data_IF_316502967684
#
_entry.id   IF_316502967684
#
_cell.length_a   1.000
_cell.length_b   1.000
_cell.length_c   1.000
_cell.angle_alpha   90.00
_cell.angle_beta   90.00
_cell.angle_gamma   90.00
#
_symmetry.space_group_name_H-M   'P 1'
#
loop_
_entity.id
_entity.type
_entity.pdbx_description
1 polymer ?
#
# COMPACT_ATOMS: atom_id res chain seq x y z
N UNK A 1 -6.54 8.68 7.24
CA UNK A 1 -4.72 8.84 7.77
C UNK A 1 -4.66 8.69 8.96
N UNK A 2 -3.65 7.89 9.15
CA UNK A 2 -2.81 8.13 10.91
C UNK A 2 -2.44 9.73 11.09
N UNK A 3 -3.15 9.93 12.90
CA UNK A 3 -2.44 10.91 13.15
C UNK A 3 -1.65 10.78 14.57
N UNK A 4 -0.46 10.54 14.30
CA UNK A 4 -0.12 10.23 15.67
C UNK A 4 1.78 9.58 15.71
N UNK A 5 1.99 8.90 14.44
CA UNK A 5 3.57 8.65 14.14
C UNK A 5 4.38 9.88 14.57
N UNK A 6 3.69 10.57 13.75
CA UNK A 6 4.81 12.11 13.85
C UNK A 6 5.00 13.11 14.79
N UNK A 7 4.01 12.60 15.87
CA UNK A 7 4.14 13.29 17.10
C UNK A 7 4.92 13.07 17.72
N UNK A 8 5.80 13.63 18.74
CA UNK A 8 6.87 12.88 20.17
C UNK A 8 5.81 12.97 21.26
N UNK A 9 5.77 12.04 21.81
CA UNK A 9 4.89 11.62 23.09
C UNK A 9 5.80 12.29 24.17
N UNK A 10 7.40 12.33 24.05
CA UNK A 10 8.33 12.81 24.91
C UNK A 10 9.57 13.49 24.60
N UNK A 11 10.14 14.36 24.82
CA UNK A 11 11.50 15.19 25.02
C UNK A 11 12.44 14.07 24.60
N UNK A 12 12.95 14.45 23.30
CA UNK A 12 14.32 13.52 23.05
C UNK A 12 13.38 12.04 21.99
N UNK A 13 12.42 12.03 21.83
CA UNK A 13 11.95 10.49 20.61
C UNK A 13 12.20 11.47 19.23
N UNK A 14 12.85 9.93 19.16
CA UNK A 14 12.65 10.23 17.15
C UNK A 14 11.51 10.14 16.65
N UNK A 15 11.06 11.00 16.05
CA UNK A 15 9.51 11.30 15.37
C UNK A 15 9.40 10.26 13.91
N UNK A 16 8.21 9.39 13.48
CA UNK A 16 8.69 9.05 12.56
C UNK A 16 8.51 9.74 11.30
N UNK A 17 8.91 9.90 10.20
CA UNK A 17 8.62 11.06 8.84
C UNK A 17 7.66 10.31 8.51
N UNK A 18 6.84 9.71 8.47
CA UNK A 18 5.56 9.26 7.86
C UNK A 18 4.09 9.23 8.56
N UNK A 19 2.79 9.46 7.85
CA UNK A 19 1.65 8.98 8.45
C UNK A 19 0.98 7.60 6.99
N UNK A 20 0.56 6.55 8.16
CA UNK A 20 -0.23 6.26 7.00
C UNK A 20 -1.28 6.19 6.68
N UNK A 21 -1.59 6.10 5.33
CA UNK A 21 -3.05 6.50 4.68
C UNK A 21 -4.01 5.40 3.84
N UNK A 22 -4.73 5.56 3.65
CA UNK A 22 -5.76 4.55 3.12
C UNK A 22 -6.72 5.64 1.94
N UNK A 23 -6.71 5.50 0.98
CA UNK A 23 -7.42 6.03 -0.04
C UNK A 23 -8.60 5.40 -0.95
N UNK A 24 -9.69 5.42 -0.29
CA UNK A 24 -10.89 4.76 -1.08
C UNK A 24 -11.55 5.83 -1.56
N UNK A 25 -12.72 5.56 -2.41
CA UNK A 25 -13.66 5.82 -3.11
C UNK A 25 -14.79 7.05 -2.34
N UNK A 26 -15.30 6.19 -0.98
CA UNK A 26 -15.90 6.92 0.07
C UNK A 26 -15.13 6.84 1.36
N UNK A 27 -16.06 6.75 2.68
CA UNK A 27 -15.46 6.56 3.43
C UNK A 27 -16.47 5.48 4.47
N UNK A 28 -15.57 4.45 4.06
CA UNK A 28 -15.51 2.64 4.68
C UNK A 28 -15.15 2.67 5.83
N UNK A 29 -16.48 2.31 6.61
CA UNK A 29 -15.13 2.05 7.88
C UNK A 29 -13.85 0.81 8.37
N UNK A 30 -13.81 0.16 7.28
CA UNK A 30 -12.69 -0.98 6.91
C UNK A 30 -11.36 -0.49 6.63
N UNK A 31 -11.89 0.70 6.37
CA UNK A 31 -10.13 1.67 6.35
C UNK A 31 -9.65 2.24 7.15
N UNK A 32 -11.18 2.29 8.25
CA UNK A 32 -9.99 2.97 9.34
C UNK A 32 -9.71 2.04 10.57
N UNK A 33 -10.09 0.93 10.25
CA UNK A 33 -9.27 -0.59 11.25
C UNK A 33 -8.27 -1.06 10.38
N UNK A 34 -8.52 -0.81 9.10
CA UNK A 34 -6.69 -1.37 8.56
C UNK A 34 -5.50 -0.26 8.56
N UNK A 35 -6.11 1.46 9.41
CA UNK A 35 -5.40 1.90 9.55
C UNK A 35 -4.53 1.81 10.93
N UNK A 36 -5.56 0.91 12.04
CA UNK A 36 -5.00 0.83 13.39
C UNK A 36 -4.86 -0.45 13.11
N UNK A 37 -4.70 -1.51 12.52
CA UNK A 37 -3.91 -2.66 12.33
C UNK A 37 -2.79 -2.12 11.86
N UNK A 38 -2.44 -1.39 11.02
CA UNK A 38 -0.76 -0.68 10.76
C UNK A 38 -0.36 -0.67 11.89
N UNK A 39 -0.72 0.81 12.37
CA UNK A 39 -0.57 1.45 13.58
C UNK A 39 0.18 -0.05 14.86
N UNK A 40 -0.87 -0.90 15.10
CA UNK A 40 -0.30 -1.93 15.72
C UNK A 40 0.58 -2.71 15.03
N UNK A 41 0.42 -3.07 14.15
CA UNK A 41 1.77 -4.17 13.11
C UNK A 41 2.91 -3.03 13.96
N UNK A 42 3.18 -1.38 13.03
CA UNK A 42 4.36 -0.69 13.15
C UNK A 42 5.08 -0.94 14.65
N UNK A 43 3.73 -0.72 15.74
CA UNK A 43 4.14 -0.56 17.65
C UNK A 43 5.03 -2.46 17.64
N UNK A 44 4.64 -3.01 17.24
CA UNK A 44 4.95 -4.41 17.11
C UNK A 44 6.26 -5.06 16.53
N UNK A 45 6.52 -4.38 15.46
CA UNK A 45 7.98 -4.10 15.09
C UNK A 45 8.91 -3.15 15.25
N UNK A 46 8.21 -2.83 16.49
CA UNK A 46 9.37 -1.48 17.13
C UNK A 46 9.80 -0.29 15.88
N UNK A 47 8.74 -0.04 14.86
CA UNK A 47 9.29 1.06 13.89
C UNK A 47 9.57 0.40 12.61
N UNK A 48 9.96 -0.82 12.63
CA UNK A 48 10.71 -0.92 11.35
C UNK A 48 9.72 -1.26 10.18
N UNK A 49 8.41 -0.79 10.12
CA UNK A 49 7.71 -0.33 8.54
C UNK A 49 8.04 0.64 7.99
N UNK A 50 8.57 0.26 6.99
CA UNK A 50 9.01 1.53 5.89
C UNK A 50 8.27 1.70 4.58
N UNK A 51 8.77 2.43 3.51
CA UNK A 51 8.82 2.52 2.51
C UNK A 51 9.03 1.23 1.53
N UNK A 52 7.59 0.69 0.91
CA UNK A 52 8.08 -0.69 -0.19
C UNK A 52 7.42 -1.99 1.21
N UNK A 53 7.78 -1.72 2.24
CA UNK A 53 7.12 -2.80 3.07
C UNK A 53 5.62 -3.22 2.90
N UNK A 54 5.87 -4.99 2.90
CA UNK A 54 4.64 -6.12 1.98
C UNK A 54 3.66 -6.48 3.21
N UNK A 55 3.00 -6.52 3.31
CA UNK A 55 1.99 -7.28 4.58
C UNK A 55 1.03 -7.60 3.71
N UNK A 56 0.66 -9.44 3.97
CA UNK A 56 -0.28 -10.27 3.76
C UNK A 56 -1.75 -9.56 3.95
N UNK A 57 -2.71 -9.49 3.33
CA UNK A 57 -4.10 -8.94 3.45
C UNK A 57 -5.42 -9.19 2.73
N UNK A 58 -5.92 -9.12 3.22
CA UNK A 58 -7.47 -9.41 2.37
C UNK A 58 -8.29 -9.14 3.00
N UNK A 59 -9.74 -8.53 1.61
CA UNK A 59 -11.11 -8.58 2.28
C UNK A 59 -12.03 -9.89 2.22
N UNK A 60 -12.81 -9.53 3.36
CA UNK A 60 -13.99 -10.01 3.67
C UNK A 60 -15.25 -10.04 4.32
N UNK A 61 -15.86 -10.83 4.62
CA UNK A 61 -17.33 -10.38 4.81
C UNK A 61 -17.25 -11.47 5.85
N UNK A 62 -18.22 -10.48 6.94
CA UNK A 62 -18.85 -11.09 8.40
C UNK A 62 -19.69 -12.08 8.02
N UNK A 63 -20.39 -12.67 9.27
CA UNK A 63 -22.04 -13.32 9.26
C UNK A 63 -22.86 -12.52 8.98
N UNK A 64 -23.04 -11.18 9.19
CA UNK A 64 -24.08 -10.42 8.86
C UNK A 64 -23.62 -9.73 6.82
N UNK A 65 -22.40 -9.94 6.39
CA UNK A 65 -22.15 -9.98 5.13
C UNK A 65 -21.51 -8.41 5.01
N UNK A 66 -21.29 -7.66 6.44
CA UNK A 66 -20.61 -6.49 6.12
C UNK A 66 -19.35 -6.82 5.97
N UNK A 67 -18.42 -6.17 5.10
CA UNK A 67 -17.02 -5.60 4.47
C UNK A 67 -16.15 -5.58 5.40
N UNK A 68 -15.17 -6.44 5.74
CA UNK A 68 -14.17 -5.96 6.63
C UNK A 68 -12.53 -6.13 5.92
N UNK A 69 -11.47 -5.69 6.38
CA UNK A 69 -9.77 -5.69 6.24
C UNK A 69 -9.01 -6.57 7.02
N UNK A 70 -8.35 -7.32 6.76
CA UNK A 70 -7.56 -7.87 7.73
C UNK A 70 -6.30 -8.17 7.23
N UNK A 71 -4.81 -7.63 7.87
CA UNK A 71 -3.62 -7.96 7.83
C UNK A 71 -3.31 -9.15 8.11
N UNK A 72 -3.57 -10.31 7.26
CA UNK A 72 -3.16 -12.00 7.51
C UNK A 72 -2.95 -12.82 6.30
N UNK A 73 -2.42 -13.79 6.47
CA UNK A 73 -1.90 -14.57 5.77
C UNK A 73 -2.78 -15.67 5.94
N UNK A 74 -3.69 -15.53 7.07
CA UNK A 74 -4.08 -17.02 7.09
C UNK A 74 -5.84 -16.20 6.60
N UNK A 75 -6.21 -17.25 5.86
CA UNK A 75 -7.76 -16.58 5.38
C UNK A 75 -8.80 -17.99 5.36
N UNK A 76 -7.83 -18.92 6.12
CA UNK A 76 -9.11 -19.91 6.01
C UNK A 76 -10.67 -19.75 6.74
N UNK A 77 -11.06 -20.58 6.40
CA UNK A 77 -12.60 -20.16 6.49
C UNK A 77 -13.55 -18.40 6.44
N UNK A 78 -12.70 -17.55 5.94
CA UNK A 78 -12.64 -16.44 5.71
C UNK A 78 -13.79 -16.13 4.05
N UNK A 79 -14.94 -15.71 4.56
CA UNK A 79 -15.56 -15.36 2.99
C UNK A 79 -15.15 -14.29 1.89
N UNK A 80 -13.43 -14.38 1.50
CA UNK A 80 -12.82 -13.46 0.73
C UNK A 80 -13.77 -12.66 -0.03
N UNK A 81 -13.22 -11.74 -0.38
CA UNK A 81 -13.56 -10.51 -1.24
C UNK A 81 -12.93 -9.64 -2.24
N UNK A 82 -12.99 -10.29 -3.41
CA UNK A 82 -12.07 -9.62 -4.83
C UNK A 82 -10.55 -10.72 -4.49
N UNK A 83 -9.85 -10.01 -5.08
CA UNK A 83 -8.28 -10.76 -5.61
C UNK A 83 -7.41 -10.53 -4.92
N UNK A 84 -7.56 -9.06 -4.25
CA UNK A 84 -6.54 -8.09 -3.68
C UNK A 84 -5.83 -9.08 -2.09
N UNK A 85 -4.76 -9.53 -2.16
CA UNK A 85 -4.44 -10.76 -1.19
C UNK A 85 -3.20 -10.39 -0.34
N UNK A 86 -2.61 -8.92 -0.69
CA UNK A 86 -1.09 -8.00 -0.24
C UNK A 86 -1.55 -6.96 -0.17
N UNK A 87 -0.67 -6.06 0.56
CA UNK A 87 -0.58 -4.86 0.50
C UNK A 87 1.10 -4.72 0.76
N UNK A 88 1.19 -3.05 -0.47
CA UNK A 88 2.37 -2.24 -0.45
C UNK A 88 2.39 -0.78 0.53
N UNK A 89 3.14 -0.54 1.46
CA UNK A 89 3.18 0.86 1.69
C UNK A 89 4.22 1.42 0.42
N UNK A 90 3.67 2.42 0.22
CA UNK A 90 4.50 3.54 -1.06
C UNK A 90 4.30 4.72 -0.81
N UNK A 91 4.77 5.53 -1.22
CA UNK A 91 4.95 7.26 -1.06
C UNK A 91 3.75 7.27 -2.15
N UNK A 92 3.01 8.43 -1.68
CA UNK A 92 1.71 8.65 -2.05
C UNK A 92 1.44 9.57 -3.40
N UNK A 93 0.99 9.40 -4.67
CA UNK A 93 1.07 9.38 -5.76
C UNK A 93 1.22 10.96 -6.08
N UNK A 94 0.77 11.43 -4.94
CA UNK A 94 0.42 12.93 -5.21
C UNK A 94 1.63 13.43 -4.39
N UNK A 95 2.59 12.90 -3.61
CA UNK A 95 3.41 13.65 -3.03
C UNK A 95 3.19 14.36 -1.63
N UNK A 96 1.77 14.50 -1.11
CA UNK A 96 1.71 15.66 -0.38
C UNK A 96 2.30 15.20 0.92
N UNK A 97 2.79 16.58 1.32
CA UNK A 97 3.21 16.75 2.60
C UNK A 97 3.10 17.88 3.40
N UNK A 98 2.87 17.27 4.77
CA UNK A 98 2.21 18.08 5.45
C UNK A 98 3.78 18.63 6.98
N UNK A 99 2.98 20.14 7.59
CA UNK A 99 3.77 20.67 7.96
C UNK A 99 3.11 20.88 9.26
N UNK A 100 4.10 20.28 10.70
CA UNK A 100 3.40 20.27 11.52
C UNK A 100 4.70 21.19 13.00
N UNK A 101 4.21 21.02 13.93
CA UNK A 101 5.26 21.95 14.97
C UNK A 101 5.87 20.94 15.10
N UNK A 102 6.38 19.80 14.73
CA UNK A 102 7.43 18.82 15.31
C UNK A 102 8.07 18.60 13.87
N UNK A 103 7.65 18.91 13.13
CA UNK A 103 8.91 18.74 11.32
C UNK A 103 7.42 18.74 10.26
N UNK A 104 7.81 18.43 8.68
CA UNK A 104 7.34 17.77 7.86
C UNK A 104 7.52 16.22 8.32
N UNK A 105 6.04 15.95 7.53
CA UNK A 105 6.22 14.62 7.69
C UNK A 105 5.19 14.52 6.05
N UNK A 106 5.64 13.26 5.57
CA UNK A 106 4.76 12.72 4.29
C UNK A 106 4.01 11.39 4.55
N UNK A 107 3.22 10.84 3.28
CA UNK A 107 2.29 10.42 3.88
C UNK A 107 2.86 9.01 2.71
N UNK A 108 2.49 7.54 3.61
CA UNK A 108 2.66 6.14 2.96
C UNK A 108 0.95 5.50 2.83
N UNK A 109 1.08 5.70 1.82
CA UNK A 109 0.00 5.10 0.90
C UNK A 109 -0.34 3.87 1.35
N UNK A 110 -1.30 2.88 1.51
CA UNK A 110 -1.19 1.59 1.03
C UNK A 110 -2.11 1.46 -0.31
N UNK A 111 -1.01 0.55 -1.06
CA UNK A 111 -1.19 0.10 -2.06
C UNK A 111 -2.20 -1.32 -1.82
N UNK A 112 -3.17 -1.68 -2.54
CA UNK A 112 -3.54 -3.27 -2.47
C UNK A 112 -3.21 -3.60 -3.85
N UNK A 113 -2.51 -5.14 -3.84
CA UNK A 113 -2.51 -5.97 -4.70
C UNK A 113 -2.88 -7.58 -4.70
N UNK A 114 -3.47 -7.84 -5.97
CA UNK A 114 -3.09 -9.16 -6.39
C UNK A 114 -2.20 -9.89 -5.81
N UNK A 115 -3.00 -11.39 -6.08
CA UNK A 115 -1.74 -11.96 -5.66
C UNK A 115 -0.91 -12.44 -6.94
N UNK A 116 -1.34 -12.54 -8.12
CA UNK A 116 -0.71 -12.35 -9.20
C UNK A 116 0.28 -11.09 -9.16
N UNK A 117 0.05 -9.67 -9.05
CA UNK A 117 0.77 -8.45 -8.75
C UNK A 117 1.51 -8.45 -8.06
N UNK A 118 1.89 -9.42 -6.07
CA UNK A 118 2.87 -9.96 -5.54
C UNK A 118 3.51 -11.07 -6.05
N UNK A 119 3.39 -11.99 -7.15
CA UNK A 119 4.19 -12.64 -7.46
C UNK A 119 5.66 -11.49 -8.55
N UNK A 120 4.55 -10.65 -8.95
CA UNK A 120 5.28 -9.81 -10.46
C UNK A 120 6.37 -8.87 -9.29
N UNK A 121 5.95 -8.69 -8.25
CA UNK A 121 6.78 -7.53 -7.31
C UNK A 121 8.35 -8.64 -6.32
N UNK A 122 7.59 -10.05 -6.35
CA UNK A 122 8.60 -10.69 -5.75
C UNK A 122 9.86 -11.12 -7.01
N UNK A 123 9.44 -11.53 -8.25
CA UNK A 123 10.33 -11.83 -9.37
C UNK A 123 11.24 -10.67 -9.89
N UNK A 124 10.88 -9.49 -9.30
CA UNK A 124 11.76 -8.09 -9.13
C UNK A 124 11.29 -7.37 -8.14
N UNK A 125 11.07 -6.30 -8.02
CA UNK A 125 10.87 -5.40 -7.05
C UNK A 125 9.60 -4.49 -6.93
N UNK A 126 9.46 -4.00 -5.70
CA UNK A 126 8.00 -3.28 -5.62
C UNK A 126 8.03 -1.77 -6.15
N UNK A 127 9.00 -1.28 -6.99
CA UNK A 127 9.21 -0.41 -8.04
C UNK A 127 8.91 -0.21 -9.31
N UNK A 128 8.49 -1.84 -9.51
CA UNK A 128 8.49 -2.51 -11.06
C UNK A 128 7.07 -2.35 -11.12
N UNK A 129 6.62 -3.15 -9.92
CA UNK A 129 5.35 -2.90 -10.01
C UNK A 129 4.60 -1.71 -9.84
N UNK A 130 4.71 -1.06 -8.65
CA UNK A 130 4.31 0.10 -8.64
C UNK A 130 4.20 1.24 -10.19
N UNK A 131 5.41 0.88 -10.51
CA UNK A 131 5.25 1.91 -11.92
C UNK A 131 4.58 1.32 -13.18
N UNK A 132 4.17 -0.12 -13.12
CA UNK A 132 3.38 -0.88 -13.84
C UNK A 132 1.88 -0.53 -13.42
N UNK A 133 1.37 -0.44 -12.41
CA UNK A 133 0.34 -0.17 -11.54
C UNK A 133 -0.18 1.72 -12.03
N UNK A 134 0.97 2.57 -12.19
CA UNK A 134 0.60 3.96 -12.51
C UNK A 134 0.55 4.08 -14.30
N UNK A 135 1.86 3.05 -14.75
CA UNK A 135 1.33 3.43 -16.05
C UNK A 135 0.01 2.93 -16.87
N UNK A 136 -0.51 1.76 -16.35
CA UNK A 136 -2.03 0.95 -16.83
C UNK A 136 -2.88 2.49 -15.66
N UNK A 137 -2.81 3.23 -15.27
CA UNK A 137 -3.62 4.17 -14.82
C UNK A 137 -4.30 3.68 -13.44
N UNK A 138 -3.45 2.59 -12.81
CA UNK A 138 -4.37 2.11 -11.84
C UNK A 138 -3.99 3.44 -10.78
N UNK A 139 -4.86 4.19 -10.29
CA UNK A 139 -4.59 4.97 -9.07
C UNK A 139 -4.65 4.04 -7.60
N UNK A 140 -3.60 4.55 -6.87
CA UNK A 140 -3.43 4.19 -5.18
C UNK A 140 -4.69 4.50 -4.58
N UNK A 141 -6.17 4.22 -5.10
CA UNK A 141 -7.47 4.01 -4.63
C UNK A 141 -7.48 2.79 -4.21
N UNK A 142 -7.30 2.18 -2.78
CA UNK A 142 -7.95 1.05 -2.66
C UNK A 142 -9.40 0.68 -2.76
N UNK A 143 -9.10 0.02 -4.10
CA UNK A 143 -10.93 -0.98 -3.93
C UNK A 143 -11.09 -2.42 -3.73
N UNK A 144 -11.77 -3.53 -3.18
CA UNK A 144 -11.74 -4.23 -3.09
C UNK A 144 -12.22 -5.07 -3.90
N UNK A 145 -12.81 -4.78 -5.03
CA UNK A 145 -12.96 -5.41 -6.05
C UNK A 145 -12.52 -5.28 -7.48
N UNK A 146 -11.56 -4.78 -7.03
CA UNK A 146 -10.24 -4.24 -8.35
C UNK A 146 -9.68 -5.56 -8.72
N UNK A 147 -9.08 -5.86 -10.08
CA UNK A 147 -9.12 -6.87 -10.11
C UNK A 147 -7.94 -7.16 -11.02
N UNK A 148 -6.61 -7.78 -11.22
CA UNK A 148 -5.41 -7.58 -11.37
C UNK A 148 -5.02 -7.03 -12.34
N UNK A 149 -3.88 -5.63 -12.83
CA UNK A 149 -3.75 -4.93 -13.27
C UNK A 149 -3.35 -5.90 -14.94
N UNK A 150 -2.72 -7.60 -14.77
CA UNK A 150 -2.87 -8.37 -15.91
C UNK A 150 -4.21 -8.37 -17.01
N UNK A 151 -4.96 -8.32 -16.16
CA UNK A 151 -6.47 -8.33 -16.90
C UNK A 151 -6.63 -7.07 -17.70
N UNK A 152 -5.81 -6.01 -17.62
CA UNK A 152 -6.13 -4.96 -17.97
C UNK A 152 -5.34 -5.05 -19.76
N UNK A 153 -5.80 -5.01 -21.12
CA UNK A 153 -5.48 -4.65 -22.47
C UNK A 153 -3.46 -4.59 -22.42
N UNK A 154 -2.65 -4.64 -22.80
CA UNK A 154 -1.29 -4.29 -23.17
C UNK A 154 -0.29 -4.44 -21.85
N UNK A 155 -1.50 -4.79 -20.77
CA UNK A 155 -0.73 -4.67 -19.39
C UNK A 155 0.94 -5.44 -19.60
N UNK A 156 0.41 -7.03 -20.18
CA UNK A 156 1.96 -7.82 -20.01
C UNK A 156 2.49 -7.10 -21.16
N UNK A 157 2.48 -6.68 -22.12
CA UNK A 157 3.20 -5.81 -23.01
C UNK A 157 3.99 -4.69 -22.40
N UNK A 158 3.21 -4.22 -21.41
CA UNK A 158 3.81 -2.97 -20.78
C UNK A 158 4.80 -3.68 -19.56
N UNK A 159 4.55 -5.09 -18.69
CA UNK A 159 5.46 -5.13 -17.90
C UNK A 159 6.70 -5.97 -18.36
N UNK A 160 6.75 -6.63 -19.33
CA UNK A 160 7.80 -6.74 -20.30
C UNK A 160 9.07 -6.01 -20.30
N UNK A 161 8.46 -4.48 -20.57
CA UNK A 161 9.47 -3.51 -20.67
C UNK A 161 9.81 -3.01 -19.47
N UNK A 162 9.05 -3.09 -18.30
CA UNK A 162 9.16 -2.79 -17.09
C UNK A 162 10.48 -3.34 -16.28
N UNK A 163 10.09 -4.78 -16.53
CA UNK A 163 10.85 -5.85 -15.98
C UNK A 163 12.39 -5.67 -16.64
N UNK A 164 12.51 -5.05 -18.09
CA UNK A 164 13.72 -4.86 -18.32
C UNK A 164 14.54 -3.91 -17.63
N UNK A 165 13.80 -3.10 -17.05
CA UNK A 165 14.63 -1.93 -16.17
C UNK A 165 15.03 -2.64 -14.89
N UNK A 166 16.34 -1.90 -14.62
CA UNK A 166 16.95 -1.77 -12.97
C UNK A 166 15.84 -1.39 -12.06
N UNK A 167 16.19 -2.00 -11.16
CA UNK A 167 15.54 -1.03 -9.89
C UNK A 167 15.81 0.41 -9.75
N UNK A 168 16.59 0.99 -10.19
CA UNK A 168 16.85 2.05 -9.67
C UNK A 168 16.36 3.12 -11.12
N UNK A 169 15.76 2.82 -12.06
CA UNK A 169 15.41 2.86 -13.34
C UNK A 169 14.05 2.91 -13.13
N UNK A 170 13.55 2.06 -12.65
CA UNK A 170 12.08 1.90 -12.83
C UNK A 170 11.36 2.77 -11.53
N UNK A 171 12.63 3.19 -10.82
CA UNK A 171 12.42 4.02 -9.08
C UNK A 171 12.31 5.52 -9.23
N UNK A 172 13.40 5.80 -10.37
CA UNK A 172 13.24 6.99 -10.92
C UNK A 172 11.77 7.58 -11.62
N UNK A 173 11.90 6.39 -13.06
CA UNK A 173 10.46 7.22 -13.53
C UNK A 173 9.26 7.06 -12.67
N UNK A 174 9.06 6.16 -11.58
CA UNK A 174 8.14 6.57 -10.16
C UNK A 174 8.39 8.49 -9.70
N UNK A 175 9.89 8.72 -9.35
CA UNK A 175 10.11 9.86 -9.19
C UNK A 175 9.89 11.12 -9.77
N UNK A 176 9.84 10.62 -11.47
CA UNK A 176 9.82 11.94 -12.36
C UNK A 176 10.81 12.14 -12.64
N UNK A 177 12.33 11.40 -12.46
CA UNK A 177 13.72 11.84 -12.40
C UNK A 177 14.01 11.39 -13.66
N UNK A 178 13.46 10.47 -14.47
CA UNK A 178 13.70 10.40 -16.13
C UNK A 178 13.42 10.88 -17.33
#
# INVERSE_FOLDING_TARGET
>A
MTLGLTQPVSDGEKTFPWEFAVRTHDNPEWANDLLYQLLTQWHWEKGEVWFGSYFPFCFFKDRGGKLWSGISDDVAGLKSVGTIRGLYLWTDERRLSFKASTGDFGLLSVVGVTEDEGGLAISTTPAHLMLLLRRMGISQVCDPYRSSVLSIPGATDEWRRIESMSHDEAFDELQGMA
#
